data_IF_303611957096
#
_entry.id   IF_303611957096
#
_cell.length_a   1.000
_cell.length_b   1.000
_cell.length_c   1.000
_cell.angle_alpha   90.00
_cell.angle_beta   90.00
_cell.angle_gamma   90.00
#
_symmetry.space_group_name_H-M   'P 1'
#
loop_
_entity.id
_entity.type
_entity.pdbx_description
1 polymer ?
#
# COMPACT_ATOMS: atom_id res chain seq x y z
N UNK A 1 6.89 -5.77 3.17
CA UNK A 1 5.25 -5.71 4.12
C UNK A 1 4.15 -5.68 3.57
N UNK A 2 3.08 -6.76 3.83
CA UNK A 2 1.61 -6.36 3.34
C UNK A 2 1.02 -5.00 3.54
N UNK A 3 0.39 -4.40 2.45
CA UNK A 3 -0.59 -3.29 2.25
C UNK A 3 -1.88 -3.51 3.03
N UNK A 4 -2.38 -2.49 4.09
CA UNK A 4 -3.75 -2.25 4.63
C UNK A 4 -4.10 -1.22 4.41
N UNK A 5 -5.19 -0.91 4.66
CA UNK A 5 -6.15 -0.04 4.99
C UNK A 5 -5.32 1.26 6.11
N UNK A 6 -5.94 2.62 5.53
CA UNK A 6 -4.94 3.11 6.22
C UNK A 6 -3.58 3.73 6.57
N UNK A 7 -3.13 3.09 5.58
CA UNK A 7 -1.91 2.89 5.06
C UNK A 7 -1.53 4.26 4.43
N UNK A 8 -0.10 4.86 4.37
CA UNK A 8 -0.26 6.39 3.62
C UNK A 8 0.69 6.09 2.09
N UNK A 9 0.13 5.93 0.92
CA UNK A 9 1.16 5.52 -0.10
C UNK A 9 1.11 6.16 -1.33
N UNK A 10 2.61 5.96 -1.97
CA UNK A 10 2.59 6.89 -3.44
C UNK A 10 2.53 5.81 -4.42
N UNK A 11 1.91 6.41 -5.74
CA UNK A 11 2.32 5.84 -6.81
C UNK A 11 3.28 5.65 -7.90
N UNK A 12 4.47 4.76 -8.06
CA UNK A 12 5.41 4.95 -8.89
C UNK A 12 5.09 4.42 -9.85
N UNK A 13 4.31 4.46 -10.62
CA UNK A 13 4.32 3.66 -12.06
C UNK A 13 2.81 3.28 -12.47
N UNK A 14 2.71 4.06 -14.09
CA UNK A 14 1.30 3.81 -14.60
C UNK A 14 0.94 5.39 -14.74
N UNK A 15 -0.24 5.61 -15.23
CA UNK A 15 -1.05 6.98 -15.25
C UNK A 15 -1.01 7.81 -14.17
N UNK A 16 -1.57 7.54 -12.92
CA UNK A 16 -1.52 8.03 -11.85
C UNK A 16 -0.02 8.32 -10.83
N UNK A 17 0.92 7.71 -11.60
CA UNK A 17 2.12 8.58 -10.84
C UNK A 17 2.56 9.16 -9.88
N UNK A 18 3.36 9.64 -9.28
CA UNK A 18 3.58 10.58 -8.06
C UNK A 18 2.66 11.19 -7.81
N UNK A 19 1.24 10.58 -7.12
CA UNK A 19 0.14 10.64 -6.54
C UNK A 19 0.31 10.07 -5.25
N UNK A 20 -0.44 10.48 -4.25
CA UNK A 20 -0.10 10.14 -2.84
C UNK A 20 -1.46 10.44 -2.61
N UNK A 21 -1.75 8.98 -1.30
CA UNK A 21 -2.69 9.02 -0.71
C UNK A 21 -3.17 8.05 0.45
N UNK A 22 -4.09 7.95 0.97
CA UNK A 22 -4.41 7.20 2.05
C UNK A 22 -4.81 5.80 1.49
N UNK A 23 -4.61 4.67 1.97
CA UNK A 23 -5.71 3.11 1.21
C UNK A 23 -6.99 3.58 1.94
N UNK A 24 -7.94 3.25 1.15
CA UNK A 24 -9.10 3.39 1.40
C UNK A 24 -10.18 2.01 1.58
N UNK A 25 -10.04 0.94 0.77
CA UNK A 25 -10.12 -0.04 0.66
C UNK A 25 -8.95 -1.07 0.30
N UNK A 26 -8.86 -2.16 0.12
CA UNK A 26 -8.33 -3.76 0.01
C UNK A 26 -9.04 -4.81 -0.21
N UNK A 27 -8.84 -4.38 -1.93
CA UNK A 27 -10.05 -5.72 -2.25
C UNK A 27 -9.56 -6.97 -2.98
N UNK A 28 -9.21 -7.95 -1.83
CA UNK A 28 -8.53 -9.02 -2.42
C UNK A 28 -9.27 -9.79 -3.30
N UNK A 29 -10.06 -10.03 -3.60
CA UNK A 29 -11.07 -11.05 -4.65
C UNK A 29 -10.45 -10.46 -6.33
N UNK A 30 -10.80 -8.93 -6.34
CA UNK A 30 -9.75 -8.65 -7.59
C UNK A 30 -8.11 -8.09 -7.46
N UNK A 31 -7.24 -8.18 -6.61
CA UNK A 31 -6.35 -7.95 -6.08
C UNK A 31 -6.31 -6.60 -6.39
N UNK A 32 -6.74 -5.73 -6.07
CA UNK A 32 -6.74 -3.99 -6.59
C UNK A 32 -6.76 -3.17 -4.76
N UNK A 33 -6.14 -2.44 -5.05
CA UNK A 33 -5.78 -1.45 -3.81
C UNK A 33 -7.28 0.14 -4.34
N UNK A 34 -7.46 0.73 -3.74
CA UNK A 34 -8.30 2.00 -3.80
C UNK A 34 -7.40 2.95 -2.86
N UNK A 35 -7.16 4.12 -3.92
CA UNK A 35 -6.45 4.66 -2.60
C UNK A 35 -7.36 5.94 -2.87
N UNK A 36 -7.38 7.41 -1.70
CA UNK A 36 -7.71 8.98 -1.58
C UNK A 36 -7.00 9.43 -2.76
N UNK A 37 -8.36 9.96 -3.28
CA UNK A 37 -7.65 11.09 -4.52
C UNK A 37 -7.40 10.19 -5.99
N UNK A 38 -6.92 8.82 -6.05
CA UNK A 38 -7.15 8.23 -7.08
C UNK A 38 -8.78 7.92 -7.69
N UNK A 39 -9.59 8.80 -7.66
CA UNK A 39 -10.87 8.78 -8.32
C UNK A 39 -10.68 9.10 -10.09
N UNK A 40 -11.64 8.68 -10.82
CA UNK A 40 -12.10 8.74 -12.10
C UNK A 40 -13.74 10.05 -12.24
N UNK A 41 -13.86 10.80 -12.24
CA UNK A 41 -15.51 11.34 -13.33
C UNK A 41 -16.30 10.43 -14.06
N UNK A 42 -17.11 10.20 -13.87
CA UNK A 42 -18.35 9.68 -14.53
C UNK A 42 -18.57 11.25 -15.34
N UNK A 43 -19.58 11.02 -16.45
CA UNK A 43 -20.31 11.85 -17.36
C UNK A 43 -21.37 12.50 -16.48
N UNK A 44 -21.95 11.08 -15.44
CA UNK A 44 -23.48 12.04 -14.29
C UNK A 44 -22.76 12.54 -13.21
N UNK A 45 -21.70 13.21 -13.20
CA UNK A 45 -20.61 14.02 -12.11
C UNK A 45 -20.12 13.37 -10.76
N UNK A 46 -20.67 11.67 -10.79
CA UNK A 46 -20.18 10.94 -9.85
C UNK A 46 -18.46 10.73 -10.12
N UNK A 47 -17.66 10.91 -8.89
CA UNK A 47 -16.52 10.15 -8.38
C UNK A 47 -16.33 8.48 -8.32
N UNK A 48 -15.65 7.95 -9.08
CA UNK A 48 -15.65 6.14 -9.08
C UNK A 48 -13.76 6.05 -8.63
N UNK A 49 -13.21 5.75 -7.29
CA UNK A 49 -12.17 5.07 -6.87
C UNK A 49 -11.73 4.34 -8.67
N UNK A 50 -10.42 4.52 -8.70
CA UNK A 50 -9.53 3.56 -9.74
C UNK A 50 -8.77 2.41 -8.92
N UNK A 51 -9.11 1.33 -9.38
CA UNK A 51 -8.73 -0.08 -8.92
C UNK A 51 -7.21 0.22 -9.61
N UNK A 52 -6.30 0.00 -8.72
CA UNK A 52 -4.55 0.40 -8.36
C UNK A 52 -3.74 -1.89 -8.15
N UNK A 53 -3.36 -2.02 -8.74
CA UNK A 53 -2.41 -3.26 -8.12
C UNK A 53 -0.86 -2.55 -7.09
N UNK A 54 -1.32 -3.35 -6.08
CA UNK A 54 -0.50 -2.94 -4.85
C UNK A 54 1.38 -2.76 -5.50
N UNK A 55 1.74 -3.49 -6.24
CA UNK A 55 3.12 -3.16 -6.80
C UNK A 55 3.15 -2.15 -7.85
N UNK A 56 2.24 -1.13 -7.91
CA UNK A 56 2.68 -0.03 -8.80
C UNK A 56 2.46 0.83 -7.70
N UNK A 57 2.85 0.84 -6.07
CA UNK A 57 2.97 1.77 -5.28
C UNK A 57 3.90 1.68 -4.31
N UNK A 58 4.24 2.50 -3.25
CA UNK A 58 5.30 2.33 -2.51
C UNK A 58 4.58 2.94 -1.09
N UNK A 59 4.57 2.03 -0.03
CA UNK A 59 4.33 2.80 0.76
C UNK A 59 5.21 3.94 1.88
N UNK A 60 4.60 4.68 2.40
CA UNK A 60 4.99 6.01 3.15
C UNK A 60 5.25 5.85 4.46
N UNK A 61 4.01 5.85 4.77
CA UNK A 61 3.37 5.62 6.13
C UNK A 61 2.93 4.14 6.44
N UNK A 62 3.27 3.55 7.40
CA UNK A 62 2.59 2.47 7.45
C UNK A 62 1.34 3.02 8.73
N UNK A 63 0.42 2.30 8.99
CA UNK A 63 -0.78 2.27 9.92
C UNK A 63 -0.51 1.12 10.72
N UNK A 64 0.33 1.53 12.32
CA UNK A 64 0.95 0.37 13.27
C UNK A 64 -0.71 -0.02 13.95
N UNK A 65 -0.22 -1.43 14.37
CA UNK A 65 -1.20 -1.65 15.22
C UNK A 65 0.01 -3.00 16.00
N UNK A 66 -0.44 -3.64 16.71
CA UNK A 66 0.32 -4.69 17.76
C UNK A 66 0.79 -6.01 17.58
N UNK A 67 -0.12 -6.26 15.96
CA UNK A 67 0.54 -7.49 15.02
C UNK A 67 1.53 -7.13 14.03
N UNK A 68 1.21 -5.82 13.25
CA UNK A 68 2.06 -5.46 12.61
C UNK A 68 3.66 -5.09 13.21
N UNK A 69 3.35 -4.27 14.32
CA UNK A 69 5.18 -4.25 15.49
C UNK A 69 5.55 -5.60 15.45
N UNK A 70 4.72 -6.77 15.95
CA UNK A 70 4.71 -7.65 15.99
C UNK A 70 5.91 -8.38 14.11
N UNK A 71 4.98 -8.20 13.61
CA UNK A 71 5.34 -8.79 12.51
C UNK A 71 6.86 -7.69 11.84
N UNK A 72 7.38 -6.76 12.17
CA UNK A 72 8.28 -5.95 12.14
C UNK A 72 9.22 -6.45 12.56
N UNK A 73 9.19 -6.93 13.91
CA UNK A 73 10.00 -7.28 14.87
C UNK A 73 10.67 -8.46 14.10
N UNK A 74 9.56 -9.86 13.83
CA UNK A 74 10.16 -10.65 13.18
C UNK A 74 10.62 -10.56 12.41
N UNK A 75 10.17 -9.97 11.07
CA UNK A 75 10.94 -9.88 9.72
C UNK A 75 12.30 -9.10 9.98
N UNK A 76 12.44 -8.17 11.05
CA UNK A 76 13.45 -7.81 11.36
C UNK A 76 14.63 -8.60 12.12
N UNK A 77 14.24 -9.43 12.52
CA UNK A 77 15.69 -10.02 13.35
C UNK A 77 15.81 -11.55 12.40
N UNK A 78 14.67 -12.12 11.60
CA UNK A 78 15.45 -12.58 10.31
C UNK A 78 16.14 -12.07 9.39
N UNK A 79 16.32 -10.93 9.25
CA UNK A 79 17.07 -10.31 8.09
C UNK A 79 18.67 -10.41 8.72
N UNK A 80 18.19 -9.96 10.26
CA UNK A 80 19.85 -9.22 10.60
C UNK A 80 20.53 -10.58 10.36
N UNK A 81 19.59 -12.12 11.12
CA UNK A 81 20.60 -13.50 11.28
C UNK A 81 20.72 -13.96 9.63
N UNK A 82 20.08 -13.28 9.19
CA UNK A 82 20.33 -14.14 7.34
C UNK A 82 21.88 -12.90 7.04
N UNK A 83 21.81 -11.83 7.58
CA UNK A 83 23.38 -10.64 7.26
C UNK A 83 24.29 -11.14 7.89
N UNK A 84 24.37 -11.35 8.99
CA UNK A 84 25.24 -11.97 10.18
C UNK A 84 25.49 -13.65 9.11
N UNK A 85 24.76 -14.21 9.04
CA UNK A 85 25.62 -15.46 7.61
C UNK A 85 26.08 -15.28 7.05
N UNK A 86 25.72 -14.29 6.06
CA UNK A 86 26.23 -13.62 4.59
C UNK A 86 27.40 -12.50 4.62
N UNK A 87 28.21 -11.95 5.91
CA UNK A 87 29.23 -11.05 6.34
C UNK A 87 30.08 -11.94 6.62
#
# INVERSE_FOLDING_TARGET
>A
MPIRKDDEVMVVRGSNKGREGKVTSVYRLKWAIHVERISRDKSNGQSVPIPLHPSKVVIKKLHLDKDREAILERVGKGREAVKAKSA
#
